data_IF_770726699232
#
_entry.id   IF_770726699232
#
_cell.length_a   1.000
_cell.length_b   1.000
_cell.length_c   1.000
_cell.angle_alpha   90.00
_cell.angle_beta   90.00
_cell.angle_gamma   90.00
#
_symmetry.space_group_name_H-M   'P 1'
#
loop_
_entity.id
_entity.type
_entity.pdbx_description
1 polymer ?
#
# COMPACT_ATOMS: atom_id res chain seq x y z
N UNK A 1 11.17 -9.41 -0.14
CA UNK A 1 12.26 -7.81 -1.02
C UNK A 1 13.04 -8.42 -1.91
N UNK A 2 12.21 -9.00 -3.10
CA UNK A 2 13.03 -9.07 -4.40
C UNK A 2 12.73 -8.30 -5.63
N UNK A 3 11.58 -7.74 -4.84
CA UNK A 3 10.77 -6.33 -6.05
C UNK A 3 12.08 -5.75 -6.62
N UNK A 4 12.95 -5.56 -5.95
CA UNK A 4 13.78 -4.34 -6.66
C UNK A 4 14.73 -4.97 -7.64
N UNK A 5 14.76 -6.54 -7.46
CA UNK A 5 15.67 -7.07 -8.77
C UNK A 5 14.89 -7.02 -9.84
N UNK A 6 12.91 -7.26 -9.50
CA UNK A 6 12.17 -6.90 -10.80
C UNK A 6 12.58 -5.52 -11.34
N UNK A 7 12.60 -4.88 -11.20
CA UNK A 7 12.59 -3.44 -10.99
C UNK A 7 13.75 -2.74 -11.79
N UNK A 8 14.91 -3.51 -11.49
CA UNK A 8 16.82 -3.75 -12.03
C UNK A 8 16.49 -3.90 -13.14
N UNK A 9 15.49 -5.71 -13.05
CA UNK A 9 15.89 -6.15 -15.03
C UNK A 9 14.71 -5.07 -15.65
N UNK A 10 13.65 -4.52 -15.54
CA UNK A 10 12.42 -3.69 -16.42
C UNK A 10 13.58 -2.84 -16.43
N UNK A 11 14.28 -1.74 -15.87
CA UNK A 11 15.28 -0.45 -16.10
C UNK A 11 16.52 -1.23 -17.06
N UNK A 12 17.26 -2.01 -16.87
CA UNK A 12 18.23 -2.84 -17.80
C UNK A 12 17.54 -2.75 -19.01
N UNK A 13 17.04 -3.82 -18.91
CA UNK A 13 15.75 -4.18 -20.49
C UNK A 13 15.66 -2.92 -21.30
N UNK A 14 14.98 -1.60 -20.03
CA UNK A 14 14.61 0.34 -21.07
C UNK A 14 15.97 0.67 -21.59
N UNK A 15 16.84 0.15 -20.81
CA UNK A 15 18.53 1.17 -21.61
C UNK A 15 18.94 -0.38 -22.84
N UNK A 16 18.78 -1.32 -22.70
CA UNK A 16 18.86 -2.47 -23.92
C UNK A 16 18.44 -2.10 -24.71
N UNK A 17 17.28 -1.37 -24.91
CA UNK A 17 16.32 -1.23 -25.50
C UNK A 17 16.43 0.27 -26.19
N UNK A 18 17.16 0.93 -25.48
CA UNK A 18 17.51 2.38 -26.41
C UNK A 18 18.56 2.65 -26.72
N UNK A 19 19.77 1.44 -26.72
CA UNK A 19 20.57 1.22 -27.87
C UNK A 19 20.34 0.61 -29.14
N UNK A 20 19.31 -0.09 -29.16
CA UNK A 20 18.71 -0.87 -30.21
C UNK A 20 17.74 -0.64 -30.98
N UNK A 21 17.84 1.37 -31.14
CA UNK A 21 17.02 2.30 -31.64
C UNK A 21 15.38 1.99 -31.62
N UNK A 22 15.01 1.07 -31.14
CA UNK A 22 13.66 0.66 -30.67
C UNK A 22 13.24 0.86 -29.30
N UNK A 23 13.03 1.89 -28.61
CA UNK A 23 12.83 2.24 -27.08
C UNK A 23 11.48 1.49 -26.85
N UNK A 24 11.48 0.76 -25.68
CA UNK A 24 10.64 0.25 -24.93
C UNK A 24 9.27 0.98 -24.53
N UNK A 25 8.40 1.39 -24.56
CA UNK A 25 6.95 2.21 -23.97
C UNK A 25 6.78 1.91 -23.03
N UNK A 26 6.75 0.63 -22.59
CA UNK A 26 6.36 0.23 -21.54
C UNK A 26 6.97 -0.21 -20.20
N UNK A 27 8.44 -0.03 -20.47
CA UNK A 27 9.37 -0.12 -18.97
C UNK A 27 9.28 0.95 -18.07
N UNK A 28 8.83 2.15 -18.52
CA UNK A 28 8.82 3.50 -17.59
C UNK A 28 7.73 2.68 -16.61
N UNK A 29 6.34 2.81 -16.80
CA UNK A 29 5.11 2.36 -16.43
C UNK A 29 5.54 1.26 -15.77
N UNK A 30 6.11 0.18 -16.10
CA UNK A 30 6.05 -1.11 -15.16
C UNK A 30 7.12 -0.88 -14.09
N UNK A 31 7.81 0.03 -14.32
CA UNK A 31 9.12 0.21 -13.27
C UNK A 31 8.31 0.87 -11.82
N UNK A 32 7.51 1.77 -12.50
CA UNK A 32 6.74 2.89 -11.21
C UNK A 32 5.52 1.70 -10.91
N UNK A 33 5.21 0.54 -11.23
CA UNK A 33 3.86 -0.03 -10.77
C UNK A 33 5.16 -1.11 -9.49
N UNK A 34 6.03 -1.87 -10.28
CA UNK A 34 7.15 -2.00 -9.31
C UNK A 34 7.08 -1.52 -8.54
N UNK A 35 7.77 -0.23 -8.34
CA UNK A 35 8.13 0.78 -7.37
C UNK A 35 7.12 0.83 -5.99
N UNK A 36 5.82 0.98 -6.70
CA UNK A 36 4.21 0.89 -6.11
C UNK A 36 4.39 -0.14 -4.90
N UNK A 37 4.29 -1.23 -5.72
CA UNK A 37 4.37 -2.54 -5.05
C UNK A 37 5.30 -2.66 -4.23
N UNK A 38 6.28 -2.57 -4.22
CA UNK A 38 7.34 -2.72 -3.97
C UNK A 38 7.40 -1.97 -1.97
N UNK A 39 7.00 -0.63 -2.49
CA UNK A 39 6.98 0.49 -1.26
C UNK A 39 5.46 -0.22 -0.30
N UNK A 40 4.54 -0.63 -1.05
CA UNK A 40 3.25 -0.73 0.16
C UNK A 40 3.05 -1.79 0.68
N UNK A 41 3.88 -3.15 -0.25
CA UNK A 41 3.75 -4.49 0.35
C UNK A 41 5.13 -4.50 1.25
N UNK A 42 5.95 -3.93 0.93
CA UNK A 42 7.51 -3.93 1.94
C UNK A 42 7.05 -3.06 3.29
N UNK A 43 6.01 -1.80 3.15
CA UNK A 43 5.96 -0.72 4.18
C UNK A 43 5.44 -2.07 5.50
N UNK A 44 4.47 -2.39 5.56
CA UNK A 44 3.82 -3.14 6.88
C UNK A 44 4.75 -4.44 6.99
N UNK A 45 6.27 -5.21 6.21
CA UNK A 45 6.65 -5.88 6.34
C UNK A 45 7.98 -5.45 7.22
N UNK A 46 8.33 -4.15 6.68
CA UNK A 46 9.32 -3.23 7.61
C UNK A 46 9.06 -2.86 8.83
N UNK A 47 7.43 -2.36 8.94
CA UNK A 47 7.05 -2.35 10.17
C UNK A 47 7.26 -3.34 11.30
N UNK A 48 6.84 -4.46 10.60
CA UNK A 48 6.36 -5.66 11.90
C UNK A 48 7.96 -6.17 11.53
N UNK A 49 9.02 -6.24 11.18
CA UNK A 49 10.29 -6.53 11.55
C UNK A 49 11.14 -5.44 12.63
N UNK A 50 10.45 -4.11 12.36
CA UNK A 50 11.27 -3.31 13.40
C UNK A 50 11.87 -2.22 12.74
N UNK A 51 12.76 -3.18 11.59
CA UNK A 51 13.50 -2.37 10.79
C UNK A 51 13.54 -0.60 9.88
N UNK A 52 12.27 0.01 10.30
CA UNK A 52 11.74 1.18 10.43
C UNK A 52 12.83 1.72 11.20
N UNK A 53 12.61 3.08 10.78
CA UNK A 53 14.11 4.37 11.34
C UNK A 53 12.68 5.08 12.42
N UNK A 54 12.77 5.05 13.50
CA UNK A 54 12.31 5.54 14.63
C UNK A 54 12.83 6.97 15.08
N UNK A 55 12.70 7.62 15.33
CA UNK A 55 13.25 9.04 15.48
C UNK A 55 12.90 8.90 17.46
N UNK A 56 14.22 8.26 18.28
CA UNK A 56 14.28 7.80 19.67
C UNK A 56 14.76 9.09 19.94
N UNK A 57 15.33 10.27 19.65
CA UNK A 57 15.88 11.43 20.41
C UNK A 57 15.28 11.78 21.74
N UNK A 58 13.73 12.38 21.90
CA UNK A 58 13.17 12.56 22.49
C UNK A 58 12.38 11.47 23.55
N UNK A 59 12.06 10.34 23.12
CA UNK A 59 12.04 9.23 23.56
C UNK A 59 12.47 8.51 24.55
N UNK A 60 14.33 8.56 24.90
CA UNK A 60 15.30 8.00 25.22
C UNK A 60 15.16 7.85 26.79
N UNK A 61 14.40 8.96 27.35
CA UNK A 61 14.72 8.82 28.79
C UNK A 61 13.51 9.13 28.99
N UNK A 62 12.23 8.31 28.78
CA UNK A 62 10.50 8.54 29.03
C UNK A 62 10.53 6.98 29.48
N UNK A 63 9.20 7.15 30.76
CA UNK A 63 9.32 5.77 31.19
C UNK A 63 8.77 5.00 30.14
N UNK A 64 8.27 3.51 30.12
CA UNK A 64 7.89 2.36 29.61
C UNK A 64 6.20 3.09 29.12
N UNK A 65 5.53 2.84 30.29
CA UNK A 65 4.39 3.35 30.25
C UNK A 65 4.06 4.88 29.71
N UNK A 66 4.88 5.89 29.58
CA UNK A 66 4.67 7.21 28.54
C UNK A 66 4.79 7.10 27.32
N UNK A 67 6.03 6.30 27.19
CA UNK A 67 6.41 6.08 25.42
C UNK A 67 5.09 5.54 25.28
N UNK A 68 4.49 3.72 25.65
CA UNK A 68 3.43 3.08 25.19
C UNK A 68 1.89 4.42 24.71
N UNK A 69 2.50 5.22 26.27
CA UNK A 69 1.16 6.08 26.04
C UNK A 69 0.74 7.20 24.51
N UNK A 70 2.18 7.66 24.31
CA UNK A 70 2.11 8.53 23.29
C UNK A 70 1.72 7.55 21.84
N UNK A 71 2.77 6.63 21.95
CA UNK A 71 2.51 5.40 20.97
C UNK A 71 1.13 5.08 20.50
N UNK A 72 0.52 5.26 21.42
CA UNK A 72 -1.13 4.61 21.58
C UNK A 72 -1.90 5.74 20.38
N UNK A 73 -1.77 6.97 20.59
CA UNK A 73 -2.13 7.83 20.70
C UNK A 73 -1.64 8.18 18.85
N UNK A 74 -0.63 8.01 18.88
CA UNK A 74 -0.39 8.38 17.34
C UNK A 74 -0.42 7.43 16.36
N UNK A 75 -0.86 5.98 16.58
CA UNK A 75 -1.00 4.65 16.20
C UNK A 75 -2.62 4.85 16.30
N UNK A 76 -3.53 5.20 16.76
CA UNK A 76 -4.90 6.03 16.64
C UNK A 76 -4.88 6.97 14.94
N UNK A 77 -4.18 7.80 15.07
CA UNK A 77 -3.82 9.21 14.26
C UNK A 77 -3.58 8.06 12.97
N UNK A 78 -2.87 6.89 12.98
CA UNK A 78 -2.58 6.16 11.95
C UNK A 78 -3.72 5.45 11.40
N UNK A 79 -4.01 4.53 12.05
CA UNK A 79 -5.22 3.65 11.91
C UNK A 79 -6.00 4.95 11.16
N UNK A 80 -6.42 5.69 11.80
CA UNK A 80 -7.66 6.26 11.42
C UNK A 80 -7.31 7.03 9.71
N UNK A 81 -6.06 7.75 9.86
CA UNK A 81 -5.15 7.95 8.35
C UNK A 81 -5.39 6.96 7.48
N UNK A 82 -4.51 5.53 7.92
CA UNK A 82 -5.16 4.86 6.70
C UNK A 82 -6.23 3.78 6.46
N UNK A 83 -7.24 4.00 7.46
CA UNK A 83 -8.57 3.99 7.12
C UNK A 83 -9.10 4.82 6.35
N UNK A 84 -9.12 5.69 6.05
CA UNK A 84 -9.39 6.76 4.99
C UNK A 84 -9.07 6.66 3.68
N UNK A 85 -7.54 6.05 3.47
CA UNK A 85 -6.80 5.99 2.77
C UNK A 85 -6.99 4.80 2.00
N UNK A 86 -7.07 3.61 2.92
CA UNK A 86 -8.13 2.45 2.24
C UNK A 86 -8.95 2.55 1.74
N UNK A 87 -10.30 3.47 2.41
CA UNK A 87 -11.71 3.63 1.44
C UNK A 87 -11.19 4.35 0.36
N UNK A 88 -10.52 5.07 -0.01
CA UNK A 88 -9.87 6.13 -0.91
C UNK A 88 -9.22 4.89 -1.98
N UNK A 89 -8.49 4.05 -1.53
CA UNK A 89 -7.80 3.35 -2.56
C UNK A 89 -8.80 2.21 -3.14
N UNK A 90 -10.09 1.91 -2.29
CA UNK A 90 -10.93 0.96 -2.49
C UNK A 90 -11.92 1.63 -3.69
N UNK A 91 -12.74 2.55 -3.49
CA UNK A 91 -13.10 3.16 -4.70
C UNK A 91 -12.66 4.01 -5.67
N UNK A 92 -11.02 4.16 -5.39
CA UNK A 92 -10.29 4.31 -6.81
C UNK A 92 -10.06 2.86 -7.70
N UNK A 93 -10.19 1.91 -6.96
CA UNK A 93 -10.22 0.32 -7.96
C UNK A 93 -11.21 0.22 -8.20
N UNK A 94 -12.44 0.56 -7.96
CA UNK A 94 -13.77 0.38 -8.42
C UNK A 94 -14.05 1.14 -9.35
N UNK A 95 -13.69 2.43 -9.49
CA UNK A 95 -13.31 3.45 -10.31
C UNK A 95 -12.83 2.97 -11.70
N UNK A 96 -11.86 2.32 -11.23
CA UNK A 96 -10.89 1.35 -12.55
C UNK A 96 -11.27 0.84 -13.29
N UNK A 97 -12.73 0.17 -12.54
CA UNK A 97 -13.44 -0.67 -12.92
C UNK A 97 -14.38 -0.61 -13.72
N UNK A 98 -15.06 0.80 -13.94
CA UNK A 98 -15.74 1.31 -14.35
C UNK A 98 -16.82 1.80 -13.49
N UNK A 99 -16.79 1.77 -12.48
CA UNK A 99 -17.83 1.61 -11.16
C UNK A 99 -17.63 3.20 -10.75
N UNK A 100 -18.75 4.01 -10.82
CA UNK A 100 -18.88 5.52 -10.40
C UNK A 100 -19.75 5.73 -9.59
N UNK A 101 -20.36 5.20 -8.99
CA UNK A 101 -21.05 4.98 -7.24
C UNK A 101 -20.13 5.88 -5.95
N UNK A 102 -21.30 5.74 -5.05
CA UNK A 102 -20.69 6.75 -3.89
C UNK A 102 -19.98 4.77 -2.77
N UNK A 103 -20.40 3.79 -2.87
CA UNK A 103 -20.25 2.52 -2.77
C UNK A 103 -20.18 1.63 -2.99
N UNK A 104 -18.23 1.46 -3.12
CA UNK A 104 -17.54 0.64 -3.90
C UNK A 104 -17.88 -0.59 -3.58
N UNK A 105 -17.88 -1.57 -1.78
CA UNK A 105 -18.04 -2.37 -1.44
C UNK A 105 -19.43 -3.04 -1.99
N UNK A 106 -20.74 -2.37 -2.54
CA UNK A 106 -21.76 -2.95 -3.27
C UNK A 106 -21.01 -3.49 -4.88
N UNK A 107 -20.71 -2.72 -5.25
CA UNK A 107 -19.66 -3.02 -6.87
C UNK A 107 -19.05 -4.62 -6.50
N UNK A 108 -18.24 -4.25 -6.26
CA UNK A 108 -17.38 -5.74 -5.58
C UNK A 108 -17.63 -7.21 -5.09
N UNK A 109 -18.95 -6.67 -3.94
CA UNK A 109 -20.23 -7.73 -3.53
C UNK A 109 -20.98 -8.69 -4.81
N UNK A 110 -21.52 -7.51 -5.91
CA UNK A 110 -22.07 -7.53 -7.04
C UNK A 110 -21.30 -8.17 -7.89
N UNK A 111 -19.80 -7.58 -8.27
CA UNK A 111 -19.04 -8.74 -9.34
C UNK A 111 -18.94 -10.28 -8.94
N UNK A 112 -18.70 -10.29 -7.46
CA UNK A 112 -18.66 -11.51 -6.73
C UNK A 112 -19.85 -12.86 -7.34
N UNK A 113 -20.88 -12.17 -6.73
CA UNK A 113 -22.28 -12.74 -7.33
C UNK A 113 -23.00 -12.54 -8.53
N UNK A 114 -22.23 -11.60 -9.64
CA UNK A 114 -22.43 -11.59 -11.12
C UNK A 114 -23.41 -11.09 -11.33
N UNK A 115 -24.12 -10.23 -10.48
CA UNK A 115 -24.77 -9.22 -10.68
C UNK A 115 -24.45 -7.46 -11.17
N UNK A 116 -23.21 -7.48 -10.98
CA UNK A 116 -22.43 -6.57 -12.04
C UNK A 116 -21.54 -6.86 -13.04
N UNK A 117 -21.52 -6.14 -14.05
CA UNK A 117 -20.84 -5.98 -15.11
C UNK A 117 -19.25 -5.24 -14.81
N UNK A 118 -18.07 -5.88 -15.25
CA UNK A 118 -17.11 -4.92 -15.14
C UNK A 118 -17.28 -3.98 -16.28
N UNK A 119 -17.19 -2.67 -15.94
CA UNK A 119 -17.60 -1.47 -17.26
C UNK A 119 -16.46 -1.37 -17.81
N UNK A 120 -16.31 -0.17 -18.31
CA UNK A 120 -15.42 0.34 -19.13
C UNK A 120 -13.77 0.62 -18.42
N UNK A 121 -12.67 -0.37 -17.85
CA UNK A 121 -11.23 0.00 -17.77
C UNK A 121 -10.53 1.02 -17.93
N UNK A 122 -10.21 1.50 -16.64
CA UNK A 122 -9.47 2.91 -16.58
C UNK A 122 -7.88 2.28 -17.49
N UNK A 123 -7.45 3.27 -18.28
CA UNK A 123 -5.93 3.07 -18.93
C UNK A 123 -5.03 4.24 -18.39
N UNK A 124 -3.88 3.90 -18.66
CA UNK A 124 -2.76 4.89 -18.29
C UNK A 124 -3.11 5.85 -19.65
N UNK A 125 -2.66 7.20 -19.20
CA UNK A 125 -2.37 8.27 -19.85
C UNK A 125 -1.27 8.30 -21.25
N UNK A 126 -0.11 7.34 -20.51
CA UNK A 126 1.10 6.84 -21.55
C UNK A 126 0.42 6.77 -22.80
N UNK A 127 1.73 6.38 -23.83
CA UNK A 127 1.68 5.89 -24.91
C UNK A 127 1.37 4.18 -24.83
N UNK A 128 1.88 3.23 -23.61
CA UNK A 128 1.62 2.17 -23.90
C UNK A 128 0.22 1.77 -23.23
N UNK A 129 -0.54 2.73 -22.58
CA UNK A 129 -1.90 2.32 -22.17
C UNK A 129 -2.35 1.41 -21.49
N UNK A 130 -1.54 1.09 -19.95
CA UNK A 130 -1.62 -0.25 -19.68
C UNK A 130 -2.65 0.31 -18.69
N UNK A 131 -3.65 -1.02 -18.21
CA UNK A 131 -4.95 -0.94 -17.32
C UNK A 131 -4.28 -0.54 -15.92
N UNK A 132 -5.21 0.29 -14.81
CA UNK A 132 -4.28 0.40 -13.28
C UNK A 132 -5.32 -0.07 -12.58
N UNK A 133 -6.63 -1.06 -12.63
CA UNK A 133 -7.01 -1.77 -11.47
C UNK A 133 -5.80 -2.69 -10.69
N UNK A 134 -5.28 -3.30 -11.79
CA UNK A 134 -4.20 -3.95 -10.92
C UNK A 134 -3.40 -3.90 -9.96
N UNK A 135 -2.75 -2.58 -10.25
CA UNK A 135 -1.81 -1.54 -9.22
C UNK A 135 -2.45 -1.47 -8.02
N UNK A 136 -3.75 -0.56 -8.35
CA UNK A 136 -4.99 -0.01 -7.31
C UNK A 136 -5.11 -1.14 -6.44
N UNK A 137 -5.56 -2.39 -6.95
CA UNK A 137 -5.72 -3.40 -5.74
C UNK A 137 -4.45 -3.87 -5.46
N UNK A 138 -3.04 -3.76 -5.85
CA UNK A 138 -2.00 -4.39 -4.90
C UNK A 138 -1.72 -3.13 -3.66
N UNK A 139 -2.55 -1.91 -4.15
CA UNK A 139 -1.91 -0.55 -3.14
C UNK A 139 -2.95 -1.01 -2.20
N UNK A 140 -4.66 -1.11 -2.66
CA UNK A 140 -5.13 -1.17 -1.16
C UNK A 140 -5.06 -2.68 -0.17
N UNK A 141 -4.37 -3.88 -0.94
CA UNK A 141 -4.19 -4.96 -0.42
C UNK A 141 -2.79 -4.65 0.95
N UNK A 142 -1.56 -3.60 0.33
CA UNK A 142 -0.71 -3.30 1.03
C UNK A 142 -1.40 -1.77 2.48
N UNK A 143 -2.33 -1.79 1.93
CA UNK A 143 -2.64 -0.64 2.81
C UNK A 143 -3.45 -1.33 3.40
N UNK A 144 -4.32 -2.51 3.43
CA UNK A 144 -5.06 -3.23 4.26
C UNK A 144 -3.68 -4.15 5.70
N UNK A 145 -2.38 -4.99 4.79
CA UNK A 145 -1.69 -5.01 5.37
C UNK A 145 -0.99 -4.05 6.24
N UNK A 146 -1.05 -2.68 5.96
CA UNK A 146 -0.37 -2.13 7.06
C UNK A 146 -1.43 -1.76 7.87
N UNK A 147 -2.50 -1.60 7.73
CA UNK A 147 -3.92 -1.44 8.79
C UNK A 147 -3.35 -2.56 10.26
N UNK A 148 -3.70 -4.11 9.58
CA UNK A 148 -3.68 -4.68 10.31
C UNK A 148 -2.32 -4.90 11.66
N UNK A 149 -1.26 -4.60 10.62
CA UNK A 149 -0.14 -4.40 11.05
C UNK A 149 -0.03 -2.91 12.29
N UNK A 150 -0.52 -1.90 12.23
CA UNK A 150 -1.00 -1.23 13.05
C UNK A 150 -1.54 -0.99 14.09
N UNK A 151 -2.64 -2.06 13.59
CA UNK A 151 -3.53 -2.59 15.13
C UNK A 151 -3.14 -3.72 15.43
N UNK A 152 -2.30 -4.13 15.61
CA UNK A 152 -1.22 -4.69 16.11
C UNK A 152 0.11 -4.68 17.29
N UNK A 153 0.50 -2.93 16.75
CA UNK A 153 1.29 -2.28 17.58
C UNK A 153 0.43 -1.54 18.77
N UNK A 154 -1.04 -1.09 18.07
CA UNK A 154 -2.08 -0.73 19.07
C UNK A 154 -2.08 -1.76 20.50
N UNK A 155 -2.26 -3.01 19.79
CA UNK A 155 -2.76 -3.79 20.73
C UNK A 155 -1.28 -4.52 22.29
N UNK A 156 0.08 -4.32 21.40
CA UNK A 156 1.34 -4.26 22.09
C UNK A 156 1.27 -3.29 22.95
N UNK A 157 0.97 -1.62 22.50
CA UNK A 157 1.08 -0.52 23.48
C UNK A 157 0.02 -0.58 24.56
N UNK A 158 -1.20 -1.48 24.26
CA UNK A 158 -2.51 -1.58 25.09
C UNK A 158 -1.68 -2.84 26.48
N UNK A 159 -1.20 -3.76 25.82
CA UNK A 159 -0.76 -4.80 26.64
C UNK A 159 0.52 -4.04 27.93
N UNK A 160 1.34 -3.61 27.32
CA UNK A 160 2.29 -2.31 28.24
C UNK A 160 1.53 -1.57 29.28
N UNK A 161 0.79 -1.21 28.95
CA UNK A 161 -0.29 -0.05 29.90
C UNK A 161 -0.49 -1.04 31.06
N UNK A 162 -1.21 -2.07 30.02
CA UNK A 162 -1.85 -2.94 31.66
C UNK A 162 -0.77 -3.49 32.63
N UNK A 163 0.19 -3.66 32.33
CA UNK A 163 1.17 -4.22 33.26
C UNK A 163 1.64 -5.68 32.52
N UNK A 164 1.07 -5.97 31.89
CA UNK A 164 1.43 -7.69 31.03
C UNK A 164 2.87 -7.33 30.55
N UNK A 165 3.50 -7.68 30.80
CA UNK A 165 4.75 -7.69 29.63
C UNK A 165 4.22 -8.52 28.01
N UNK A 166 4.72 -7.61 27.00
CA UNK A 166 4.50 -7.81 25.81
C UNK A 166 5.32 -8.63 25.35
#
# INVERSE_FOLDING_TARGET
MYGIFVMMAVLMWSTISKFGDQPSLWTLEVAQFAMIAYFFLGGPYAVQMGSHVRMDLFYENWSAKRKAAVDMVTVLCLLTYLAVMLWGGISSTAYSLGYFGSDPFSFFAGLFTGSEDIGTLERSRTIWRPYLWPIKAVMCAGLLLMLLQALSELAKDILVLRGEEA
#
